data_IF_728004829469
#
_entry.id   IF_728004829469
#
_cell.length_a   1.000
_cell.length_b   1.000
_cell.length_c   1.000
_cell.angle_alpha   90.00
_cell.angle_beta   90.00
_cell.angle_gamma   90.00
#
_symmetry.space_group_name_H-M   'P 1'
#
loop_
_entity.id
_entity.type
_entity.pdbx_description
1 polymer ?
#
# COMPACT_ATOMS: atom_id res chain seq x y z
N UNK A 1 10.73 -8.14 14.83
CA UNK A 1 11.44 -7.42 13.64
C UNK A 1 12.81 -6.41 14.07
N UNK A 2 13.43 -6.34 13.15
CA UNK A 2 14.59 -5.78 13.65
C UNK A 2 14.40 -4.32 13.69
N UNK A 3 15.63 -3.25 14.03
CA UNK A 3 15.10 -2.06 13.87
C UNK A 3 15.45 -1.27 12.53
N UNK A 4 15.88 -2.04 11.70
CA UNK A 4 16.38 -1.32 10.28
C UNK A 4 15.03 -1.46 9.86
N UNK A 5 14.08 -2.81 9.89
CA UNK A 5 12.88 -2.88 9.31
C UNK A 5 11.72 -1.90 9.57
N UNK A 6 11.81 -1.56 11.57
CA UNK A 6 10.88 -0.99 11.86
C UNK A 6 11.04 0.81 11.35
N UNK A 7 12.32 1.03 10.65
CA UNK A 7 12.68 2.23 10.42
C UNK A 7 12.00 2.15 9.10
N UNK A 8 12.25 1.65 8.33
CA UNK A 8 11.59 1.08 6.77
C UNK A 8 10.34 0.87 6.97
N UNK A 9 9.88 -0.05 7.90
CA UNK A 9 8.00 0.45 7.78
C UNK A 9 7.20 1.89 8.27
N UNK A 10 8.52 2.58 9.08
CA UNK A 10 8.19 4.07 9.26
C UNK A 10 8.33 4.75 8.16
N UNK A 11 9.13 4.77 7.69
CA UNK A 11 9.37 5.91 6.02
C UNK A 11 8.62 5.20 5.27
N UNK A 12 8.54 4.44 5.08
CA UNK A 12 7.20 3.87 4.23
C UNK A 12 5.51 4.39 4.61
N UNK A 13 5.11 4.72 6.29
CA UNK A 13 4.23 5.01 6.51
C UNK A 13 4.03 6.24 6.10
N UNK A 14 5.21 7.69 6.12
CA UNK A 14 5.29 8.77 5.95
C UNK A 14 5.24 8.74 4.55
N UNK A 15 5.90 8.39 3.67
CA UNK A 15 5.98 7.87 2.28
C UNK A 15 4.24 7.83 1.53
N UNK A 16 3.26 7.33 2.25
CA UNK A 16 1.91 7.03 1.85
C UNK A 16 1.25 8.74 2.02
N UNK A 17 1.60 8.61 3.51
CA UNK A 17 0.87 9.68 4.22
C UNK A 17 1.13 11.14 3.46
N UNK A 18 2.81 11.40 3.06
CA UNK A 18 3.16 12.32 1.75
C UNK A 18 2.54 12.59 0.80
N UNK A 19 2.15 10.70 0.08
CA UNK A 19 1.41 10.76 -1.09
C UNK A 19 -0.48 11.25 -1.04
N UNK A 20 -1.08 10.97 0.20
CA UNK A 20 -2.03 11.30 -0.22
C UNK A 20 -2.38 12.87 -0.10
N UNK A 21 -0.98 13.61 0.30
CA UNK A 21 -1.07 15.20 0.40
C UNK A 21 -0.87 15.91 -1.09
N UNK A 22 -0.34 14.79 -2.07
CA UNK A 22 -0.22 14.51 -3.25
C UNK A 22 -1.39 14.98 -3.94
N UNK A 23 -2.26 13.82 -3.80
CA UNK A 23 -3.78 13.91 -4.11
C UNK A 23 -4.17 15.36 -4.69
N UNK A 24 -4.50 16.13 -3.22
CA UNK A 24 -5.23 17.32 -3.35
C UNK A 24 -4.44 18.02 -4.81
N UNK A 25 -3.79 17.92 -5.75
CA UNK A 25 -3.88 18.28 -6.99
C UNK A 25 -4.71 17.63 -7.92
N UNK A 26 -4.98 16.70 -7.79
CA UNK A 26 -5.95 15.73 -8.36
C UNK A 26 -7.66 16.30 -8.24
N UNK A 27 -8.36 16.15 -9.53
CA UNK A 27 -9.68 16.45 -9.84
C UNK A 27 -10.64 15.95 -8.87
N UNK A 28 -10.37 14.66 -8.66
CA UNK A 28 -11.33 13.81 -7.62
C UNK A 28 -10.45 13.20 -6.32
N UNK A 29 -10.10 14.01 -5.46
CA UNK A 29 -8.75 13.44 -5.01
C UNK A 29 -9.29 12.92 -3.55
N UNK A 30 -10.38 12.37 -3.43
CA UNK A 30 -11.00 12.17 -1.98
C UNK A 30 -10.96 10.58 -1.57
N UNK A 31 -11.09 9.73 -2.44
CA UNK A 31 -11.03 8.33 -2.58
C UNK A 31 -9.21 7.94 -2.64
N UNK A 32 -8.84 8.59 -3.30
CA UNK A 32 -7.15 8.11 -2.84
C UNK A 32 -6.42 8.61 -1.87
N UNK A 33 -7.30 9.75 -1.00
CA UNK A 33 -6.64 9.90 -0.06
C UNK A 33 -7.01 9.16 0.81
N UNK A 34 -7.80 8.69 0.84
CA UNK A 34 -7.94 8.15 2.11
C UNK A 34 -7.79 6.47 1.88
N UNK A 35 -7.21 6.09 0.97
CA UNK A 35 -6.79 4.50 0.33
C UNK A 35 -5.01 5.21 0.77
N UNK A 36 -4.41 5.99 0.32
CA UNK A 36 -3.32 6.32 0.87
C UNK A 36 -3.10 6.33 2.62
N UNK A 37 -3.95 7.32 3.23
CA UNK A 37 -3.96 7.15 4.50
C UNK A 37 -3.97 5.54 4.96
N UNK A 38 -5.74 4.69 4.38
CA UNK A 38 -5.07 3.76 5.16
C UNK A 38 -4.17 2.74 5.08
N UNK A 39 -3.60 2.82 3.71
CA UNK A 39 -2.29 1.91 3.47
C UNK A 39 -1.27 2.23 4.11
N UNK A 40 -0.68 3.75 4.63
CA UNK A 40 -0.26 4.01 5.46
C UNK A 40 -0.26 3.53 6.84
N UNK A 41 -1.67 3.52 7.06
CA UNK A 41 -2.05 2.98 8.38
C UNK A 41 -1.04 1.59 9.33
N UNK A 42 -0.95 0.36 7.67
CA UNK A 42 -0.24 -0.81 7.97
C UNK A 42 0.99 -0.96 8.72
N UNK A 43 2.03 -0.05 7.74
CA UNK A 43 3.33 0.03 8.40
C UNK A 43 3.57 0.87 9.52
N UNK A 44 2.66 1.78 9.52
CA UNK A 44 2.88 2.01 10.60
C UNK A 44 2.63 1.41 11.83
N UNK A 45 1.31 0.73 11.69
CA UNK A 45 1.29 0.15 12.90
C UNK A 45 2.28 -1.06 13.12
N UNK A 46 2.67 -1.97 11.99
CA UNK A 46 3.67 -2.53 12.17
C UNK A 46 4.93 -1.81 12.41
N UNK A 47 5.53 -0.60 12.38
CA UNK A 47 6.38 0.22 12.80
C UNK A 47 6.13 0.07 14.62
N UNK A 48 4.75 0.62 14.73
CA UNK A 48 4.44 0.57 16.29
C UNK A 48 4.60 -1.21 17.18
N UNK A 49 5.43 -1.94 15.98
CA UNK A 49 4.78 -3.35 16.76
C UNK A 49 3.36 -4.16 17.08
N UNK A 50 2.29 -3.38 16.32
CA UNK A 50 0.90 -4.00 16.53
C UNK A 50 0.46 -4.70 15.03
N UNK A 51 1.29 -5.60 15.30
CA UNK A 51 1.24 -6.72 14.14
C UNK A 51 0.04 -6.91 13.92
N UNK A 52 -1.11 -7.66 14.70
CA UNK A 52 -2.39 -7.92 14.50
C UNK A 52 -3.47 -7.10 13.16
N UNK A 53 -3.30 -5.86 14.24
CA UNK A 53 -4.02 -4.60 13.40
C UNK A 53 -3.24 -4.38 11.97
N UNK A 54 -1.89 -4.47 12.01
CA UNK A 54 -1.28 -3.85 10.59
C UNK A 54 -1.54 -5.07 9.25
N UNK A 55 -1.72 -6.58 10.18
CA UNK A 55 -2.16 -7.46 8.92
C UNK A 55 -3.06 -7.13 8.79
N UNK A 56 -4.44 -7.15 9.25
CA UNK A 56 -5.36 -7.08 9.00
C UNK A 56 -5.53 -6.07 8.06
N UNK A 57 -5.23 -4.83 8.25
CA UNK A 57 -5.27 -3.58 7.39
C UNK A 57 -4.35 -3.68 6.00
N UNK A 58 -2.90 -4.72 5.77
CA UNK A 58 -2.91 -5.03 4.97
C UNK A 58 -3.42 -5.61 4.24
N UNK A 59 -3.63 -6.89 4.79
CA UNK A 59 -4.49 -8.29 3.92
C UNK A 59 -5.70 -7.37 2.98
N UNK A 60 -6.87 -6.50 3.81
CA UNK A 60 -7.73 -6.03 3.32
C UNK A 60 -7.06 -4.63 2.35
N UNK A 61 -6.08 -3.88 2.36
CA UNK A 61 -5.96 -2.70 1.63
C UNK A 61 -4.89 -3.76 0.18
N UNK A 62 -4.30 -5.22 -0.15
CA UNK A 62 -3.80 -5.93 -0.86
C UNK A 62 -4.86 -6.31 -1.46
N UNK A 63 -6.02 -6.81 -0.78
CA UNK A 63 -7.19 -7.58 -1.78
C UNK A 63 -8.32 -6.46 -2.86
N UNK A 64 -8.61 -5.42 -1.77
CA UNK A 64 -9.05 -4.24 -2.69
C UNK A 64 -7.53 -3.57 -3.98
N UNK A 65 -6.61 -3.61 -3.68
CA UNK A 65 -5.46 -3.07 -4.53
C UNK A 65 -5.49 -3.95 -5.93
N UNK A 66 -5.51 -5.15 -5.30
CA UNK A 66 -5.37 -6.44 -6.60
C UNK A 66 -6.97 -6.43 -7.54
N UNK A 67 -8.24 -6.03 -6.86
CA UNK A 67 -9.28 -6.09 -7.13
C UNK A 67 -9.63 -4.98 -7.93
N UNK A 68 -8.96 -3.96 -7.81
CA UNK A 68 -9.34 -2.37 -8.71
C UNK A 68 -8.01 -2.06 -9.59
N UNK A 69 -7.16 -2.99 -9.64
CA UNK A 69 -6.15 -3.32 -10.41
C UNK A 69 -6.34 -3.90 -12.01
N UNK A 70 -7.45 -4.84 -11.80
CA UNK A 70 -7.96 -5.21 -13.06
C UNK A 70 -9.20 -3.97 -13.70
N UNK A 71 -9.96 -3.29 -12.83
CA UNK A 71 -9.73 -1.94 -14.20
C UNK A 71 -9.10 -1.17 -14.68
N UNK A 72 -7.91 -1.01 -13.63
CA UNK A 72 -7.05 -0.04 -14.65
C UNK A 72 -6.44 -1.27 -15.89
N UNK A 73 -5.89 -2.24 -15.94
CA UNK A 73 -5.53 -3.14 -17.03
C UNK A 73 -6.58 -3.10 -17.80
N UNK A 74 -7.96 -3.38 -17.63
CA UNK A 74 -9.08 -3.69 -18.69
C UNK A 74 -8.69 -1.71 -19.53
N UNK A 75 -8.79 -1.10 -19.28
CA UNK A 75 -8.48 0.50 -19.32
C UNK A 75 -7.15 0.43 -20.14
N UNK A 76 -6.30 -0.35 -20.16
CA UNK A 76 -4.91 -0.25 -20.93
C UNK A 76 -3.77 0.94 -20.40
N UNK A 77 -4.34 1.32 -18.98
CA UNK A 77 -3.40 1.99 -17.98
C UNK A 77 -2.09 1.66 -18.13
N UNK A 78 -1.65 -0.10 -18.34
CA UNK A 78 0.04 -0.47 -18.55
C UNK A 78 0.62 0.03 -19.78
N UNK A 79 -0.17 0.67 -20.69
CA UNK A 79 0.69 1.32 -22.02
C UNK A 79 0.86 2.43 -21.83
N UNK A 80 1.04 3.36 -20.68
CA UNK A 80 1.59 4.34 -20.14
C UNK A 80 2.70 3.99 -19.72
N UNK A 81 3.96 4.96 -20.54
CA UNK A 81 5.63 4.49 -19.89
C UNK A 81 5.78 5.45 -17.88
N UNK A 82 6.20 4.73 -17.37
CA UNK A 82 6.83 5.24 -16.23
C UNK A 82 7.21 6.45 -16.29
N UNK A 83 7.75 7.04 -17.17
CA UNK A 83 9.01 8.25 -16.99
C UNK A 83 7.56 9.72 -17.57
N UNK A 84 6.80 9.16 -18.29
CA UNK A 84 5.53 10.03 -18.86
C UNK A 84 4.88 10.77 -17.65
N UNK A 85 5.03 9.95 -16.54
CA UNK A 85 3.89 10.21 -15.58
C UNK A 85 4.70 11.55 -14.65
N UNK A 86 5.67 11.49 -14.58
CA UNK A 86 6.43 11.76 -14.18
C UNK A 86 6.67 13.84 -14.81
N UNK A 87 6.35 13.94 -15.96
CA UNK A 87 6.75 14.68 -16.74
C UNK A 87 5.71 15.83 -16.82
N UNK A 88 4.02 15.30 -16.56
CA UNK A 88 2.64 16.07 -16.49
C UNK A 88 2.98 16.42 -14.59
N UNK A 89 3.24 17.69 -14.50
CA UNK A 89 3.01 18.22 -12.83
C UNK A 89 1.53 18.45 -12.82
N UNK A 90 0.44 18.33 -13.70
CA UNK A 90 -0.65 19.29 -13.97
C UNK A 90 -1.70 18.22 -14.63
N UNK A 91 -2.84 17.24 -13.31
CA UNK A 91 -3.23 16.34 -14.00
C UNK A 91 -4.41 16.91 -14.93
N UNK A 92 -3.70 17.40 -16.09
CA UNK A 92 -4.80 17.27 -17.51
C UNK A 92 -4.93 16.42 -18.50
N UNK A 93 -3.80 15.42 -18.48
CA UNK A 93 -3.90 13.83 -19.39
C UNK A 93 -4.59 13.06 -18.87
N UNK A 94 -5.67 12.46 -19.26
CA UNK A 94 -6.60 11.10 -18.21
C UNK A 94 -5.65 9.75 -18.31
N UNK A 95 -5.23 9.81 -19.87
CA UNK A 95 -4.32 8.57 -19.62
C UNK A 95 -3.00 8.73 -18.43
N UNK A 96 -2.51 10.31 -18.41
CA UNK A 96 -1.51 9.89 -17.52
C UNK A 96 -2.00 9.52 -15.96
N UNK A 97 -3.28 10.32 -15.64
CA UNK A 97 -4.32 9.86 -13.82
C UNK A 97 -3.94 8.50 -14.39
N UNK A 98 -4.52 7.51 -15.42
CA UNK A 98 -4.94 6.10 -15.50
C UNK A 98 -3.83 5.67 -15.21
N UNK A 99 -2.55 6.06 -15.83
CA UNK A 99 -0.99 5.20 -15.72
C UNK A 99 -0.64 5.43 -14.01
N UNK A 100 -0.81 6.83 -13.30
CA UNK A 100 -0.48 6.76 -11.82
C UNK A 100 -1.25 6.08 -11.08
N UNK A 101 -2.43 6.52 -11.50
CA UNK A 101 -3.90 5.29 -10.07
C UNK A 101 -3.10 3.95 -10.85
N UNK A 102 -3.00 3.13 -11.40
CA UNK A 102 -2.33 1.81 -12.01
C UNK A 102 -0.96 1.60 -11.05
N UNK A 103 0.01 2.44 -11.32
CA UNK A 103 1.59 2.41 -10.60
C UNK A 103 1.67 2.07 -9.13
N UNK A 104 0.07 3.24 -8.24
CA UNK A 104 0.63 3.24 -7.09
C UNK A 104 -0.51 1.83 -6.44
N UNK A 105 -1.35 1.34 -7.43
CA UNK A 105 -2.12 0.40 -6.65
C UNK A 105 -0.88 -0.93 -6.81
N UNK A 106 -0.05 -0.81 -7.60
CA UNK A 106 0.77 -2.21 -7.81
C UNK A 106 2.09 -1.57 -6.56
N UNK A 107 2.44 -0.46 -6.23
CA UNK A 107 3.09 0.18 -5.12
C UNK A 107 2.67 -0.21 -3.87
N UNK A 108 1.11 0.15 -3.62
CA UNK A 108 0.65 -0.30 -2.52
C UNK A 108 0.62 -1.41 -2.18
N UNK A 109 0.26 -2.48 -3.34
CA UNK A 109 0.30 -3.69 -2.71
C UNK A 109 1.02 -4.14 -2.79
N UNK A 110 2.28 -4.14 -3.52
CA UNK A 110 3.46 -4.94 -3.18
C UNK A 110 3.83 -4.51 -1.58
N UNK A 111 4.17 -3.23 -0.87
CA UNK A 111 4.26 -2.85 0.29
C UNK A 111 3.27 -3.57 1.33
N UNK A 112 1.67 -3.71 0.56
CA UNK A 112 1.14 -4.45 1.92
C UNK A 112 1.38 -6.19 1.46
N UNK A 113 1.66 -6.56 0.94
CA UNK A 113 2.32 -8.00 0.65
C UNK A 113 3.52 -8.35 1.44
N UNK A 114 4.67 -6.97 1.59
CA UNK A 114 5.66 -7.47 2.20
C UNK A 114 5.25 -7.33 4.05
N UNK A 115 4.58 -5.91 4.40
CA UNK A 115 3.94 -5.71 5.34
C UNK A 115 3.24 -7.41 6.23
N UNK A 116 2.56 -8.21 5.28
CA UNK A 116 2.13 -9.57 5.49
C UNK A 116 3.09 -10.39 6.08
N UNK A 117 4.33 -10.59 4.95
CA UNK A 117 5.04 -11.93 5.10
C UNK A 117 5.97 -11.16 6.51
N UNK A 118 6.44 -10.34 6.71
CA UNK A 118 6.99 -9.44 7.52
C UNK A 118 6.56 -9.45 8.98
N UNK A 119 5.19 -9.65 9.30
CA UNK A 119 4.41 -9.72 10.47
C UNK A 119 3.71 -11.43 10.78
N UNK A 120 4.04 -12.26 10.24
CA UNK A 120 3.64 -13.81 10.45
C UNK A 120 4.51 -13.84 11.77
N UNK A 121 3.45 -13.73 12.69
CA UNK A 121 3.39 -14.81 14.05
C UNK A 121 3.37 -16.04 13.62
N UNK A 122 5.13 -16.67 14.25
CA UNK A 122 4.87 -18.25 14.67
C UNK A 122 4.27 -18.59 15.14
N UNK A 123 2.49 -18.81 15.02
CA UNK A 123 1.31 -19.54 15.58
C UNK A 123 1.92 -20.83 15.53
N UNK A 124 3.07 -21.60 15.83
CA UNK A 124 3.29 -23.20 16.31
C UNK A 124 4.26 -23.20 17.08
N UNK A 125 3.22 -23.75 18.62
CA UNK A 125 4.37 -24.33 19.68
C UNK A 125 2.89 -23.89 20.91
N UNK A 126 1.79 -24.39 21.14
CA UNK A 126 1.43 -24.40 22.26
C UNK A 126 0.25 -25.74 22.33
N UNK A 127 0.37 -26.54 21.66
CA UNK A 127 -0.43 -28.29 22.05
C UNK A 127 0.31 -29.53 22.24
N UNK A 128 1.42 -29.28 23.14
CA UNK A 128 2.05 -30.57 23.19
C UNK A 128 2.95 -30.80 24.99
N UNK A 129 1.97 -29.81 25.24
CA UNK A 129 2.62 -30.09 27.28
C UNK A 129 1.61 -30.33 28.12
N UNK A 130 0.75 -30.78 27.88
CA UNK A 130 -0.63 -30.99 29.08
C UNK A 130 -1.23 -32.80 28.90
N UNK A 131 -0.17 -33.55 28.11
CA UNK A 131 -0.33 -34.76 28.80
C UNK A 131 0.44 -35.70 28.96
N UNK A 132 1.11 -35.37 30.57
CA UNK A 132 2.17 -36.31 31.09
C UNK A 132 1.86 -36.08 32.65
#
# INVERSE_FOLDING_TARGET
MSSTLRITHGIMATLFALSALLQLNDAHPWVWILFYLAAAAAPGLAAAHNFKCARIIAGIMLAIAVLWEISYIKQGAWRVPFWDLAEEWQMKNEQIILGREFYALIWIGCWMGLVLFNTRSSSKSSSDQTVG
#
